data_IF_830603087857
#
_entry.id   IF_830603087857
#
_cell.length_a   1.000
_cell.length_b   1.000
_cell.length_c   1.000
_cell.angle_alpha   90.00
_cell.angle_beta   90.00
_cell.angle_gamma   90.00
#
_symmetry.space_group_name_H-M   'P 1'
#
loop_
_entity.id
_entity.type
_entity.pdbx_description
1 polymer ?
#
# COMPACT_ATOMS: atom_id res chain seq x y z
N UNK A 1 -19.37 27.37 -0.43
CA UNK A 1 -20.47 26.96 -1.65
C UNK A 1 -20.32 28.39 -2.61
N UNK A 2 -19.82 28.10 -3.54
CA UNK A 2 -20.40 28.91 -4.95
C UNK A 2 -20.19 27.98 -5.99
N UNK A 3 -21.63 27.92 -6.75
CA UNK A 3 -21.16 27.60 -8.42
C UNK A 3 -21.61 28.49 -8.85
N UNK A 4 -20.31 29.08 -10.26
CA UNK A 4 -20.30 29.67 -11.45
C UNK A 4 -19.70 28.77 -12.34
N UNK A 5 -21.30 28.93 -13.29
CA UNK A 5 -20.61 28.26 -14.41
C UNK A 5 -20.57 29.52 -15.79
N UNK A 6 -19.65 29.49 -16.07
CA UNK A 6 -18.91 30.68 -17.38
C UNK A 6 -17.95 30.20 -18.10
N UNK A 7 -17.85 29.90 -19.84
CA UNK A 7 -17.26 29.67 -20.95
C UNK A 7 -16.18 30.68 -20.73
N UNK A 8 -15.39 30.08 -21.35
CA UNK A 8 -14.24 31.24 -22.49
C UNK A 8 -12.96 31.61 -22.06
N UNK A 9 -11.61 31.33 -21.97
CA UNK A 9 -10.96 31.74 -22.31
C UNK A 9 -10.05 30.37 -23.34
N UNK A 10 -9.98 31.30 -24.54
CA UNK A 10 -8.55 30.42 -25.63
C UNK A 10 -7.09 31.04 -25.56
N UNK A 11 -6.31 29.70 -26.14
CA UNK A 11 -5.47 30.29 -26.17
C UNK A 11 -4.03 29.47 -24.97
N UNK A 12 -3.22 28.85 -25.28
CA UNK A 12 -2.42 28.58 -25.81
C UNK A 12 -2.01 27.57 -26.17
N UNK A 13 -2.01 26.37 -27.18
CA UNK A 13 -1.88 24.96 -27.75
C UNK A 13 -0.07 25.19 -28.13
N UNK A 14 0.79 24.72 -27.32
CA UNK A 14 1.64 24.50 -27.54
C UNK A 14 2.67 22.83 -27.76
N UNK A 15 3.15 22.58 -28.19
CA UNK A 15 3.32 21.66 -29.86
C UNK A 15 3.43 20.69 -28.15
N UNK A 16 2.43 19.43 -28.04
CA UNK A 16 2.71 18.09 -27.39
C UNK A 16 3.48 17.69 -28.33
N UNK A 17 4.62 17.68 -29.03
CA UNK A 17 5.33 17.10 -29.96
C UNK A 17 6.84 16.43 -29.29
N UNK A 18 6.71 15.56 -28.17
CA UNK A 18 7.63 14.12 -27.63
C UNK A 18 7.19 13.76 -26.33
N UNK A 19 6.10 13.14 -26.19
CA UNK A 19 6.03 12.25 -25.01
C UNK A 19 6.96 11.16 -25.86
N UNK A 20 8.24 10.65 -25.20
CA UNK A 20 8.85 9.37 -25.59
C UNK A 20 8.44 8.49 -24.80
N UNK A 21 7.63 8.40 -25.62
CA UNK A 21 7.05 6.66 -25.11
C UNK A 21 8.10 5.58 -24.22
N UNK A 22 7.88 5.95 -22.88
CA UNK A 22 8.96 5.55 -21.68
C UNK A 22 8.46 3.60 -21.49
N UNK A 23 9.02 2.89 -22.29
CA UNK A 23 8.77 1.15 -22.09
C UNK A 23 8.88 1.26 -20.97
N UNK A 24 7.82 0.50 -20.33
CA UNK A 24 8.37 0.22 -19.37
C UNK A 24 9.10 -1.13 -18.93
N UNK A 25 9.92 -0.84 -18.16
CA UNK A 25 10.86 -2.76 -18.19
C UNK A 25 10.29 -3.62 -17.46
N UNK A 26 10.44 -4.55 -18.17
CA UNK A 26 9.94 -6.31 -17.83
C UNK A 26 11.03 -6.66 -17.67
N UNK A 27 10.95 -7.24 -16.57
CA UNK A 27 11.93 -8.09 -15.74
C UNK A 27 11.41 -9.53 -15.10
N UNK A 28 12.08 -10.36 -15.05
CA UNK A 28 11.36 -11.94 -14.57
C UNK A 28 12.98 -12.12 -13.34
N UNK A 29 12.42 -12.41 -12.24
CA UNK A 29 13.25 -12.71 -10.95
C UNK A 29 13.03 -14.14 -10.28
N UNK A 30 14.11 -15.46 -9.82
CA UNK A 30 13.90 -16.11 -8.80
C UNK A 30 14.08 -15.30 -7.83
N UNK A 31 13.33 -15.41 -6.86
CA UNK A 31 13.31 -14.91 -5.23
C UNK A 31 13.22 -16.44 -4.61
N UNK A 32 14.06 -16.49 -3.75
CA UNK A 32 14.27 -18.17 -3.02
C UNK A 32 13.44 -17.50 -1.78
N UNK A 33 13.22 -18.70 -1.12
CA UNK A 33 12.36 -18.95 0.01
C UNK A 33 12.93 -17.65 1.14
N UNK A 34 12.16 -17.44 1.76
CA UNK A 34 12.76 -16.34 2.72
C UNK A 34 13.51 -15.19 2.58
N UNK A 35 13.87 -14.76 0.90
CA UNK A 35 14.43 -13.28 0.63
C UNK A 35 13.36 -12.44 0.73
N UNK A 36 14.23 -11.51 0.76
CA UNK A 36 13.35 -10.12 0.74
C UNK A 36 13.69 -9.33 -0.63
N UNK A 37 12.88 -8.58 -1.07
CA UNK A 37 13.23 -7.54 -1.68
C UNK A 37 12.16 -6.29 -1.32
N UNK A 38 12.92 -5.07 -1.92
CA UNK A 38 12.00 -3.78 -2.12
C UNK A 38 11.43 -3.30 -3.37
N UNK A 39 10.10 -3.07 -3.46
CA UNK A 39 9.98 -2.78 -4.72
C UNK A 39 9.03 -1.34 -4.56
N UNK A 40 10.00 -0.57 -5.36
CA UNK A 40 9.43 1.25 -5.53
C UNK A 40 8.52 0.81 -6.64
N UNK A 41 7.14 1.59 -6.44
CA UNK A 41 6.19 2.08 -7.29
C UNK A 41 6.52 2.71 -8.36
N UNK A 42 6.03 3.08 -9.63
CA UNK A 42 4.56 2.40 -10.33
C UNK A 42 5.52 1.10 -10.36
N UNK A 43 4.25 -0.01 -10.18
CA UNK A 43 5.61 -1.51 -10.81
C UNK A 43 4.46 -2.52 -10.83
N UNK A 44 4.32 -2.98 -11.01
CA UNK A 44 3.01 -4.59 -11.83
C UNK A 44 4.19 -5.42 -10.88
N UNK A 45 3.45 -6.36 -9.77
CA UNK A 45 4.02 -8.04 -9.72
C UNK A 45 2.94 -9.00 -9.96
N UNK A 46 3.73 -9.90 -10.87
CA UNK A 46 3.01 -11.18 -11.47
C UNK A 46 3.60 -12.36 -10.83
N UNK A 47 2.97 -13.16 -9.78
CA UNK A 47 3.38 -14.38 -9.30
C UNK A 47 3.02 -15.23 -10.21
N UNK A 48 4.19 -16.01 -11.37
CA UNK A 48 3.88 -17.37 -12.14
C UNK A 48 4.16 -18.64 -11.47
N UNK A 49 4.98 -18.15 -10.69
CA UNK A 49 5.38 -19.37 -9.74
C UNK A 49 5.25 -19.49 -8.27
N UNK A 50 5.12 -20.26 -7.50
CA UNK A 50 5.54 -19.86 -5.97
C UNK A 50 4.49 -18.95 -5.42
N UNK A 51 4.91 -18.62 -4.18
CA UNK A 51 4.16 -17.52 -3.67
C UNK A 51 4.87 -16.35 -3.09
N UNK A 52 4.47 -15.61 -3.07
CA UNK A 52 5.06 -14.19 -2.34
C UNK A 52 4.43 -13.58 -1.63
N UNK A 53 4.77 -12.47 -0.30
CA UNK A 53 3.94 -11.59 0.95
C UNK A 53 4.43 -10.40 1.07
N UNK A 54 3.16 -9.63 1.16
CA UNK A 54 3.48 -8.30 1.19
C UNK A 54 2.52 -7.93 1.84
N UNK A 55 2.62 -7.28 3.27
CA UNK A 55 2.14 -6.38 4.36
C UNK A 55 0.81 -7.66 4.06
N UNK A 56 1.14 -8.39 5.17
CA UNK A 56 0.06 -9.64 5.40
C UNK A 56 -1.15 -9.98 4.52
N UNK A 57 -0.22 -9.71 2.89
CA UNK A 57 -0.95 -10.34 2.00
C UNK A 57 -0.17 -11.72 1.21
N UNK A 58 -0.98 -13.60 0.87
CA UNK A 58 -0.36 -13.52 0.11
C UNK A 58 -0.44 -13.68 -1.35
N UNK A 59 0.55 -13.27 -2.23
CA UNK A 59 0.21 -13.17 -3.57
C UNK A 59 0.76 -14.62 -3.94
N UNK A 60 0.17 -15.44 -5.14
CA UNK A 60 0.15 -16.97 -5.22
C UNK A 60 0.38 -16.87 -6.36
N UNK A 61 1.29 -18.11 -7.44
CA UNK A 61 0.53 -18.25 -8.63
C UNK A 61 -0.52 -17.52 -9.20
N UNK A 62 -0.31 -17.12 -10.82
CA UNK A 62 -1.47 -16.75 -11.57
C UNK A 62 -1.85 -15.51 -10.86
N UNK A 63 -1.61 -15.09 -9.59
CA UNK A 63 -2.04 -13.92 -8.97
C UNK A 63 -0.91 -12.54 -9.29
N UNK A 64 -1.62 -11.39 -9.57
CA UNK A 64 -1.01 -10.17 -9.61
C UNK A 64 -1.07 -9.02 -8.52
N UNK A 65 -0.31 -8.08 -8.24
CA UNK A 65 -0.52 -6.82 -7.26
C UNK A 65 0.30 -5.70 -7.87
N UNK A 66 0.03 -4.54 -7.36
CA UNK A 66 0.56 -3.30 -7.98
C UNK A 66 0.56 -2.30 -6.75
N UNK A 67 2.09 -1.73 -7.26
CA UNK A 67 2.32 -1.09 -6.10
C UNK A 67 2.15 -0.04 -6.88
N UNK A 68 1.69 1.43 -5.89
CA UNK A 68 1.50 2.65 -6.81
C UNK A 68 2.77 3.09 -6.36
N UNK A 69 2.67 4.25 -7.00
CA UNK A 69 4.23 5.07 -7.46
C UNK A 69 4.58 5.79 -6.07
N UNK A 70 3.47 6.33 -4.87
CA UNK A 70 3.80 6.48 -3.68
C UNK A 70 4.19 5.72 -2.68
N UNK A 71 4.48 4.63 -3.18
CA UNK A 71 4.68 3.82 -2.34
C UNK A 71 5.48 2.39 -2.64
N UNK A 72 6.23 2.18 -1.51
CA UNK A 72 7.50 1.08 -1.54
C UNK A 72 6.90 -0.03 -0.43
N UNK A 73 7.31 -1.58 -0.92
CA UNK A 73 6.96 -2.02 0.06
C UNK A 73 8.19 -3.30 -0.02
N UNK A 74 8.47 -3.72 1.21
CA UNK A 74 8.91 -5.25 1.07
C UNK A 74 7.92 -5.60 0.97
N UNK A 75 8.76 -7.42 -0.14
CA UNK A 75 8.04 -8.42 -0.52
C UNK A 75 8.85 -9.92 -0.04
N UNK A 76 8.54 -10.61 0.67
CA UNK A 76 9.29 -11.46 1.16
C UNK A 76 8.53 -12.99 0.64
N UNK A 77 9.24 -13.98 -0.02
CA UNK A 77 9.47 -15.17 -0.72
C UNK A 77 8.27 -15.72 0.63
N UNK A 78 7.71 -16.65 0.69
CA UNK A 78 6.84 -17.72 1.27
C UNK A 78 7.57 -18.96 0.57
N UNK A 79 7.63 -19.28 -0.66
CA UNK A 79 8.30 -20.47 -1.13
C UNK A 79 9.13 -19.89 -2.40
N UNK A 80 9.66 -20.80 -2.90
CA UNK A 80 10.64 -20.41 -4.42
C UNK A 80 9.56 -20.06 -4.93
N UNK A 81 10.06 -18.97 -5.44
CA UNK A 81 8.85 -17.93 -6.62
C UNK A 81 9.52 -17.49 -7.83
N UNK A 82 8.85 -17.43 -8.78
CA UNK A 82 8.77 -16.70 -10.06
C UNK A 82 8.07 -15.47 -10.32
N UNK A 83 8.51 -14.46 -10.07
CA UNK A 83 7.72 -13.39 -10.44
C UNK A 83 8.16 -12.35 -11.49
N UNK A 84 7.16 -11.82 -12.40
CA UNK A 84 7.60 -10.88 -13.34
C UNK A 84 7.47 -10.01 -12.99
N UNK A 85 7.82 -9.16 -13.26
CA UNK A 85 8.23 -7.23 -13.02
C UNK A 85 7.68 -6.40 -14.14
N UNK A 86 6.61 -5.70 -13.92
CA UNK A 86 6.62 -4.97 -15.07
C UNK A 86 6.73 -3.03 -14.25
N UNK A 87 8.19 -2.94 -14.64
CA UNK A 87 8.49 -1.22 -13.97
C UNK A 87 8.01 0.05 -14.89
N UNK A 88 7.48 0.59 -13.96
CA UNK A 88 6.94 2.02 -14.54
C UNK A 88 8.07 2.88 -14.62
N UNK A 89 7.57 3.97 -14.77
CA UNK A 89 8.91 5.31 -14.73
C UNK A 89 8.29 5.75 -12.59
N UNK A 90 9.95 5.67 -12.65
CA UNK A 90 10.54 5.68 -11.47
C UNK A 90 10.50 4.55 -10.29
N UNK A 91 9.89 3.60 -10.29
CA UNK A 91 9.96 2.58 -9.98
C UNK A 91 10.91 1.54 -10.02
N UNK A 92 11.59 1.08 -8.92
CA UNK A 92 12.69 0.48 -8.80
C UNK A 92 12.39 -0.96 -7.73
N UNK A 93 13.51 -1.88 -7.85
CA UNK A 93 13.74 -2.77 -7.05
C UNK A 93 14.96 -2.67 -6.15
N UNK A 94 14.85 -3.01 -4.97
CA UNK A 94 15.76 -2.87 -4.06
C UNK A 94 15.76 -3.59 -3.61
N UNK A 95 17.87 -4.70 -3.06
CA UNK A 95 17.89 -5.25 -2.51
C UNK A 95 18.27 -5.25 -0.86
N UNK A 96 17.31 -5.11 -0.16
CA UNK A 96 17.91 -4.52 1.65
C UNK A 96 19.08 -5.55 2.30
N UNK A 97 19.86 -4.60 2.92
CA UNK A 97 20.55 -5.57 3.64
C UNK A 97 19.98 -6.33 4.71
N UNK A 98 21.12 -7.41 5.34
CA UNK A 98 20.19 -8.34 6.22
C UNK A 98 19.57 -7.45 7.18
N UNK A 99 18.55 -7.97 7.80
CA UNK A 99 17.70 -7.27 9.06
C UNK A 99 17.36 -5.70 8.98
N UNK A 100 17.19 -4.73 7.38
CA UNK A 100 17.12 -3.94 6.91
C UNK A 100 15.46 -3.63 7.02
N UNK A 101 15.11 -4.62 6.95
CA UNK A 101 13.61 -5.38 6.80
C UNK A 101 12.80 -5.45 7.49
N UNK A 102 12.03 -4.87 7.83
CA UNK A 102 11.79 -5.60 9.50
C UNK A 102 9.95 -7.05 9.21
N UNK A 103 9.84 -7.05 7.92
CA UNK A 103 8.44 -7.84 7.76
C UNK A 103 8.01 -9.35 8.87
N UNK A 104 9.10 -9.68 9.52
CA UNK A 104 9.18 -10.96 10.73
C UNK A 104 8.31 -10.10 11.33
N UNK A 105 9.41 -9.28 11.95
CA UNK A 105 8.86 -8.88 13.43
C UNK A 105 7.76 -8.01 13.35
N UNK A 106 7.28 -7.26 12.50
CA UNK A 106 6.27 -6.67 12.47
C UNK A 106 4.89 -7.56 12.16
N UNK A 107 4.87 -8.79 11.68
CA UNK A 107 4.16 -9.60 11.24
C UNK A 107 3.93 -10.70 12.60
N UNK A 108 4.86 -11.00 13.19
CA UNK A 108 4.56 -11.72 14.30
C UNK A 108 4.04 -10.72 15.49
N UNK A 109 4.53 -9.48 15.62
CA UNK A 109 3.87 -8.44 16.75
C UNK A 109 2.31 -8.57 16.29
N UNK A 110 1.79 -7.96 14.73
CA UNK A 110 0.45 -8.14 14.25
C UNK A 110 -0.49 -9.13 14.84
N UNK A 111 0.18 -10.70 14.49
CA UNK A 111 -0.21 -11.57 14.60
C UNK A 111 -0.57 -12.00 16.46
N UNK A 112 0.44 -10.95 17.19
CA UNK A 112 0.02 -11.57 18.96
C UNK A 112 -1.02 -10.46 19.19
N UNK A 113 -0.60 -9.26 18.45
CA UNK A 113 -1.63 -8.17 19.46
C UNK A 113 -3.37 -8.49 18.62
N UNK A 114 -3.58 -9.29 17.14
CA UNK A 114 -4.50 -9.47 17.22
C UNK A 114 -5.78 -10.21 18.04
N UNK A 115 -4.70 -11.47 18.61
CA UNK A 115 -5.21 -12.84 19.96
C UNK A 115 -5.56 -12.00 20.76
N UNK A 116 -5.22 -11.14 21.37
CA UNK A 116 -5.33 -10.13 22.44
C UNK A 116 -6.18 -9.08 22.62
N UNK A 117 -6.02 -8.19 21.74
CA UNK A 117 -6.47 -6.88 21.35
C UNK A 117 -7.69 -6.84 20.80
N UNK A 118 -8.82 -6.27 21.52
CA UNK A 118 -10.30 -6.00 20.88
C UNK A 118 -10.10 -4.62 20.22
N UNK A 119 -9.13 -3.58 20.88
CA UNK A 119 -9.53 -2.44 20.29
C UNK A 119 -7.73 -1.92 20.18
N UNK A 120 -6.80 -1.52 19.44
CA UNK A 120 -5.35 -0.95 19.25
C UNK A 120 -5.71 0.25 19.21
N UNK A 121 -4.46 0.99 19.91
CA UNK A 121 -4.21 2.08 19.31
C UNK A 121 -2.43 2.16 18.48
N UNK A 122 -2.17 2.89 17.65
CA UNK A 122 -1.36 2.61 17.03
C UNK A 122 -0.68 3.85 17.21
N UNK A 123 0.36 4.31 18.06
CA UNK A 123 1.15 5.27 18.43
C UNK A 123 2.83 5.81 17.90
N UNK A 124 3.24 6.83 17.51
CA UNK A 124 4.22 7.03 16.92
C UNK A 124 4.71 8.38 16.18
N UNK A 125 6.13 8.84 16.11
CA UNK A 125 6.39 10.05 14.97
C UNK A 125 5.78 9.88 13.81
N UNK A 126 5.89 11.32 12.94
CA UNK A 126 5.56 11.13 11.99
C UNK A 126 6.67 10.49 11.30
N UNK A 127 6.26 9.93 9.76
CA UNK A 127 7.20 8.63 8.89
C UNK A 127 7.40 7.66 9.63
N UNK A 128 6.78 7.48 10.85
CA UNK A 128 7.39 6.26 11.45
C UNK A 128 6.62 4.59 11.24
N UNK A 129 5.86 4.33 10.23
CA UNK A 129 5.06 3.37 9.32
C UNK A 129 3.57 3.11 9.76
N UNK A 130 3.17 4.10 10.89
CA UNK A 130 1.79 4.10 11.45
C UNK A 130 0.79 2.89 10.72
N UNK A 131 0.51 3.80 9.13
CA UNK A 131 -0.21 3.89 8.21
C UNK A 131 0.07 2.10 7.77
N UNK A 132 1.43 2.02 7.32
CA UNK A 132 1.65 0.81 6.98
C UNK A 132 1.09 0.02 8.45
N UNK A 133 1.44 -0.48 9.37
CA UNK A 133 1.43 -1.34 10.58
C UNK A 133 0.17 -1.29 10.68
N UNK A 134 -0.75 -0.14 10.62
CA UNK A 134 -2.11 -0.46 10.73
C UNK A 134 -2.86 -1.12 9.92
N UNK A 135 -2.85 -1.04 8.39
CA UNK A 135 -2.53 -1.46 7.43
C UNK A 135 -2.27 -2.84 7.23
N UNK A 136 -1.05 -3.43 7.94
CA UNK A 136 -0.97 -5.09 7.98
C UNK A 136 -1.61 -5.45 8.95
N UNK A 137 -2.24 -5.01 10.30
CA UNK A 137 -2.90 -5.35 11.13
C UNK A 137 -4.50 -5.59 11.00
N UNK A 138 -4.91 -5.04 10.19
CA UNK A 138 -6.20 -5.24 9.13
C UNK A 138 -6.09 -6.47 8.65
N UNK A 139 -4.88 -6.02 7.32
CA UNK A 139 -4.65 -7.58 6.53
C UNK A 139 -4.65 -8.59 7.19
N UNK A 140 -3.82 -8.86 8.45
CA UNK A 140 -3.77 -10.32 9.64
C UNK A 140 -5.15 -10.34 10.09
N UNK A 141 -5.58 -9.58 10.42
CA UNK A 141 -7.27 -9.69 11.27
C UNK A 141 -8.02 -10.40 10.27
N UNK A 142 -7.85 -9.96 9.03
CA UNK A 142 -8.72 -10.21 8.02
C UNK A 142 -8.11 -11.91 7.74
N UNK A 143 -6.80 -11.89 7.96
CA UNK A 143 -6.67 -13.55 7.28
C UNK A 143 -7.36 -14.47 8.58
N UNK A 144 -7.15 -14.39 9.67
CA UNK A 144 -8.12 -14.80 10.90
C UNK A 144 -9.08 -14.53 10.80
N UNK A 145 -10.02 -14.75 10.15
CA UNK A 145 -11.25 -14.65 9.77
C UNK A 145 -12.06 -13.39 10.09
N UNK A 146 -11.43 -12.25 11.39
CA UNK A 146 -12.28 -11.05 11.91
C UNK A 146 -12.40 -10.85 11.09
N UNK A 147 -13.03 -8.62 11.81
CA UNK A 147 -13.65 -8.27 11.12
C UNK A 147 -13.23 -6.84 11.64
N UNK A 148 -12.00 -6.49 10.95
CA UNK A 148 -11.80 -5.42 11.78
C UNK A 148 -11.91 -4.20 10.80
N UNK A 149 -12.28 -3.05 12.09
CA UNK A 149 -12.32 -1.53 11.24
C UNK A 149 -11.00 -0.74 11.86
N UNK A 150 -10.88 0.41 11.18
CA UNK A 150 -10.06 1.24 11.29
C UNK A 150 -10.45 3.27 11.41
N UNK A 151 -9.84 3.36 12.47
CA UNK A 151 -10.56 4.36 12.72
C UNK A 151 -9.01 5.45 12.40
N UNK A 152 -9.13 6.04 11.26
CA UNK A 152 -7.93 7.20 11.20
C UNK A 152 -8.33 8.57 12.01
N UNK A 153 -7.43 8.94 12.33
CA UNK A 153 -7.34 9.97 13.72
C UNK A 153 -6.50 11.10 12.94
N UNK A 154 -5.73 11.17 11.97
CA UNK A 154 -5.01 12.23 12.04
C UNK A 154 -5.34 12.52 11.18
N UNK A 155 -5.49 14.36 11.47
CA UNK A 155 -6.60 15.00 10.78
C UNK A 155 -5.48 15.63 9.58
N UNK A 156 -3.98 15.48 9.99
CA UNK A 156 -3.26 16.56 8.82
C UNK A 156 -2.93 15.45 7.60
N UNK A 157 -3.14 14.16 7.91
CA UNK A 157 -2.93 13.22 6.60
C UNK A 157 -3.63 11.70 6.33
N UNK A 158 -4.75 12.47 6.69
CA UNK A 158 -6.06 11.63 6.95
C UNK A 158 -6.01 10.28 5.46
N UNK A 159 -6.33 9.00 5.72
CA UNK A 159 -6.23 8.29 4.03
C UNK A 159 -7.41 7.90 3.65
N UNK A 160 -8.23 7.98 4.76
CA UNK A 160 -9.55 7.36 4.63
C UNK A 160 -10.91 8.47 3.76
N UNK A 161 -9.83 9.86 4.25
CA UNK A 161 -11.10 11.39 3.88
C UNK A 161 -10.25 12.07 3.80
N UNK A 162 -10.77 13.17 3.20
CA UNK A 162 -9.66 14.00 3.19
C UNK A 162 -9.07 15.02 4.21
N UNK A 163 -8.57 15.58 3.95
CA UNK A 163 -7.44 16.03 5.26
C UNK A 163 -8.59 17.18 6.02
N UNK A 164 -8.41 16.84 7.53
CA UNK A 164 -9.22 17.64 8.72
C UNK A 164 -10.64 16.51 8.67
N UNK A 165 -10.61 15.82 8.47
CA UNK A 165 -11.66 14.49 8.88
C UNK A 165 -11.02 13.75 9.74
N UNK A 166 -11.98 13.02 10.51
CA UNK A 166 -11.79 12.03 11.06
C UNK A 166 -12.74 10.35 10.29
N UNK A 167 -12.23 9.45 10.03
CA UNK A 167 -12.97 8.44 9.43
C UNK A 167 -12.69 7.35 9.76
N UNK A 168 -13.90 6.54 9.86
CA UNK A 168 -14.01 5.12 10.20
C UNK A 168 -14.42 4.46 8.98
N UNK A 169 -13.51 3.05 8.84
CA UNK A 169 -13.51 2.02 7.31
C UNK A 169 -13.94 0.23 8.40
N UNK A 170 -14.93 -0.13 7.85
CA UNK A 170 -15.24 -1.66 7.82
C UNK A 170 -14.29 -1.74 7.05
N UNK A 171 -13.71 -3.20 7.41
CA UNK A 171 -12.50 -3.51 6.35
C UNK A 171 -13.02 -4.81 6.24
N UNK A 172 -13.37 -5.09 4.71
CA UNK A 172 -13.83 -6.03 4.09
C UNK A 172 -13.19 -7.16 3.18
N UNK A 173 -11.82 -6.41 2.54
CA UNK A 173 -10.88 -7.01 2.49
C UNK A 173 -9.59 -6.30 2.08
N UNK A 174 -8.65 -7.07 2.08
CA UNK A 174 -7.01 -7.02 2.32
C UNK A 174 -6.67 -5.59 2.10
N UNK A 175 -5.99 -5.08 1.87
CA UNK A 175 -5.45 -3.66 1.10
C UNK A 175 -4.05 -3.54 1.36
N UNK A 176 -3.23 -3.05 0.18
CA UNK A 176 -1.68 -2.32 0.29
C UNK A 176 -1.65 -1.00 0.63
N UNK A 177 -2.79 -0.34 0.26
CA UNK A 177 -2.50 0.85 0.77
C UNK A 177 -4.39 1.55 1.48
N UNK A 178 -4.30 1.88 2.18
CA UNK A 178 -5.35 2.76 3.05
C UNK A 178 -6.49 3.92 2.12
N UNK A 179 -5.66 4.08 1.58
CA UNK A 179 -6.32 5.60 0.11
C UNK A 179 -6.62 5.18 -0.92
N UNK A 180 -6.60 3.48 -1.30
CA UNK A 180 -8.03 2.61 -2.07
C UNK A 180 -9.22 2.38 -1.58
N UNK A 181 -9.21 2.93 -0.49
CA UNK A 181 -10.21 2.83 0.34
C UNK A 181 -10.82 3.54 0.36
N UNK A 182 -12.26 4.18 0.97
CA UNK A 182 -13.10 5.20 1.42
C UNK A 182 -13.74 4.49 3.10
N UNK A 183 -13.43 5.66 3.69
CA UNK A 183 -14.26 5.42 5.01
C UNK A 183 -15.82 5.61 5.04
N UNK A 184 -16.36 4.55 5.93
CA UNK A 184 -17.49 4.17 5.59
C UNK A 184 -18.48 5.47 6.64
N UNK A 185 -17.93 6.18 7.35
CA UNK A 185 -17.98 7.09 8.40
C UNK A 185 -17.03 8.09 8.46
N UNK A 186 -17.54 9.74 8.06
CA UNK A 186 -16.40 10.27 8.56
C UNK A 186 -17.14 11.65 9.26
N UNK A 187 -16.70 12.41 9.67
CA UNK A 187 -16.61 13.52 10.63
C UNK A 187 -15.66 14.92 9.97
N UNK A 188 -16.43 15.74 9.90
CA UNK A 188 -15.54 17.31 9.82
C UNK A 188 -15.02 17.87 10.79
N UNK A 189 -13.47 17.93 11.27
CA UNK A 189 -13.09 18.55 12.65
C UNK A 189 -12.36 20.08 12.81
N UNK A 190 -12.25 20.35 11.35
CA UNK A 190 -12.11 21.69 11.04
C UNK A 190 -10.89 22.38 10.90
N UNK A 191 -9.81 21.12 11.65
CA UNK A 191 -8.22 22.06 11.59
C UNK A 191 -7.22 20.89 11.57
N UNK A 192 -6.04 21.69 10.44
CA UNK A 192 -4.65 20.78 10.71
C UNK A 192 -3.87 20.96 10.74
#
# INVERSE_FOLDING_TARGET
MVIMCGDVYKETYTDIKQLKSVVPVSQSILLEKNKVIRVVGPTRIEVTRGCIRVLGINVCASQSIYINRYRSYAIKAVTDSMIGLLIGEGGAIEYPSEGEEVIDLWENAAVDIIKEGKRIAVLGGVDSGKTSFSTLLSNIALEYNLKPAIIDADVGQCDLAPPGFIALKFMKSKTLWLREVRGDMVRFVGYT
#
